data_IF_770805995883
#
_entry.id   IF_770805995883
#
_cell.length_a   1.000
_cell.length_b   1.000
_cell.length_c   1.000
_cell.angle_alpha   90.00
_cell.angle_beta   90.00
_cell.angle_gamma   90.00
#
_symmetry.space_group_name_H-M   'P 1'
#
loop_
_entity.id
_entity.type
_entity.pdbx_description
1 polymer ?
#
# COMPACT_ATOMS: atom_id res chain seq x y z
N UNK A 1 6.99 -44.24 43.50
CA UNK A 1 7.42 -42.85 42.54
C UNK A 1 7.95 -41.64 42.89
N UNK A 2 9.25 -41.32 42.63
CA UNK A 2 9.53 -40.04 42.97
C UNK A 2 8.92 -39.29 41.74
N UNK A 3 8.02 -38.32 42.03
CA UNK A 3 7.90 -37.60 40.77
C UNK A 3 9.13 -36.34 40.87
N UNK A 4 9.16 -36.41 40.06
CA UNK A 4 10.60 -35.31 39.19
C UNK A 4 10.05 -33.58 39.04
N UNK A 5 10.20 -33.01 40.26
CA UNK A 5 10.02 -31.51 39.87
C UNK A 5 10.48 -30.76 38.83
N UNK A 6 9.55 -30.16 38.10
CA UNK A 6 10.37 -29.58 37.36
C UNK A 6 10.87 -27.75 37.69
N UNK A 7 12.17 -27.79 36.74
CA UNK A 7 12.97 -27.23 37.57
C UNK A 7 12.01 -25.40 37.26
N UNK A 8 11.91 -24.77 38.43
CA UNK A 8 11.64 -23.65 38.57
C UNK A 8 11.84 -22.60 37.28
N UNK A 9 13.31 -22.58 36.33
CA UNK A 9 13.65 -22.14 35.44
C UNK A 9 12.69 -22.40 34.23
N UNK A 10 12.35 -23.47 33.66
CA UNK A 10 11.51 -24.16 33.11
C UNK A 10 10.36 -23.59 32.88
N UNK A 11 9.44 -23.28 34.39
CA UNK A 11 8.35 -23.09 34.39
C UNK A 11 8.07 -21.43 34.07
N UNK A 12 8.84 -20.70 34.31
CA UNK A 12 9.71 -19.34 34.10
C UNK A 12 9.74 -18.97 32.47
N UNK A 13 10.18 -19.56 31.85
CA UNK A 13 10.55 -20.07 30.69
C UNK A 13 8.74 -20.06 29.90
N UNK A 14 8.74 -21.15 30.54
CA UNK A 14 6.88 -20.94 29.53
C UNK A 14 6.17 -20.51 30.03
N UNK A 15 6.08 -19.42 31.43
CA UNK A 15 5.15 -18.53 31.30
C UNK A 15 5.93 -17.04 30.40
N UNK A 16 7.05 -16.80 30.48
CA UNK A 16 7.42 -15.92 29.00
C UNK A 16 6.45 -16.28 28.25
N UNK A 17 6.71 -17.49 27.44
CA UNK A 17 7.10 -18.06 26.11
C UNK A 17 5.11 -18.02 25.93
N UNK A 18 4.38 -18.18 26.99
CA UNK A 18 2.80 -18.05 26.57
C UNK A 18 2.24 -16.91 26.63
N UNK A 19 3.26 -15.75 27.11
CA UNK A 19 2.83 -14.64 27.20
C UNK A 19 2.77 -13.85 26.08
N UNK A 20 4.93 -13.73 25.80
CA UNK A 20 4.70 -13.33 24.54
C UNK A 20 3.88 -14.00 22.95
N UNK A 21 3.60 -15.42 23.13
CA UNK A 21 2.72 -15.76 22.22
C UNK A 21 1.12 -14.81 22.51
N UNK A 22 0.86 -15.02 23.49
CA UNK A 22 -0.45 -13.78 23.54
C UNK A 22 -0.52 -12.49 23.18
N UNK A 23 0.63 -12.33 23.49
CA UNK A 23 0.75 -10.58 22.97
C UNK A 23 0.88 -10.74 21.25
N UNK A 24 1.55 -11.85 20.65
CA UNK A 24 1.89 -12.35 19.38
C UNK A 24 0.49 -11.85 18.66
N UNK A 25 -0.60 -13.15 19.58
CA UNK A 25 -2.27 -13.25 18.80
C UNK A 25 -2.55 -12.06 18.62
N UNK A 26 -2.57 -11.01 20.29
CA UNK A 26 -3.17 -9.59 20.59
C UNK A 26 -2.86 -8.64 18.76
N UNK A 27 -1.08 -8.62 18.56
CA UNK A 27 -0.99 -7.87 17.81
C UNK A 27 -0.98 -8.04 16.56
N UNK A 28 -0.92 -9.37 16.20
CA UNK A 28 -1.31 -10.30 14.73
C UNK A 28 -2.11 -11.11 15.27
N UNK A 29 -3.40 -10.96 14.77
CA UNK A 29 -4.60 -11.86 15.42
C UNK A 29 -4.79 -12.49 13.78
N UNK A 30 -5.19 -14.14 14.01
CA UNK A 30 -5.04 -14.89 13.29
C UNK A 30 -6.65 -14.73 11.83
N UNK A 31 -6.59 -14.47 10.80
CA UNK A 31 -7.41 -14.36 10.26
C UNK A 31 -7.14 -15.87 9.17
N UNK A 32 -8.64 -15.44 8.12
CA UNK A 32 -8.65 -16.90 7.27
C UNK A 32 -8.58 -15.71 5.85
N UNK A 33 -8.28 -14.45 5.89
CA UNK A 33 -8.11 -13.82 4.72
C UNK A 33 -9.27 -13.05 3.97
N UNK A 34 -10.67 -13.67 4.18
CA UNK A 34 -11.89 -13.44 3.48
C UNK A 34 -11.73 -11.62 3.48
N UNK A 35 -12.30 -11.39 2.35
CA UNK A 35 -13.11 -9.59 2.40
C UNK A 35 -14.45 -10.16 3.02
N UNK A 36 -14.60 -8.60 3.48
CA UNK A 36 -15.73 -8.33 4.29
C UNK A 36 -16.62 -8.28 3.18
N UNK A 37 -17.87 -8.98 3.41
CA UNK A 37 -19.43 -8.96 2.20
C UNK A 37 -19.84 -7.93 2.92
N UNK A 38 -21.12 -7.30 1.71
CA UNK A 38 -22.21 -6.51 1.64
C UNK A 38 -23.30 -6.84 2.19
N UNK A 39 -23.60 -6.68 3.33
CA UNK A 39 -25.23 -7.27 4.11
C UNK A 39 -25.76 -5.74 3.75
N UNK A 40 -27.42 -6.24 3.67
CA UNK A 40 -28.69 -5.66 3.63
C UNK A 40 -29.23 -4.99 5.37
N UNK A 41 -30.28 -4.43 5.55
CA UNK A 41 -30.41 -4.15 6.62
C UNK A 41 -31.09 -5.19 7.27
N UNK A 42 -31.42 -6.63 6.81
CA UNK A 42 -31.51 -7.60 7.84
C UNK A 42 -30.84 -8.70 7.77
N UNK A 43 -29.45 -8.49 7.43
CA UNK A 43 -28.34 -9.16 7.80
C UNK A 43 -28.00 -10.31 6.33
N UNK A 44 -28.38 -10.47 5.55
CA UNK A 44 -28.42 -11.05 4.13
C UNK A 44 -27.78 -10.08 3.36
N UNK A 45 -26.29 -11.22 2.66
CA UNK A 45 -25.54 -10.63 1.77
C UNK A 45 -26.77 -10.02 0.64
N UNK A 46 -26.03 -8.62 0.36
CA UNK A 46 -26.77 -8.21 -1.18
C UNK A 46 -26.52 -8.66 -2.19
N UNK A 47 -28.07 -9.13 -2.88
CA UNK A 47 -27.91 -9.52 -4.09
C UNK A 47 -26.82 -8.92 -5.04
N UNK A 48 -26.39 -9.64 -6.27
CA UNK A 48 -25.45 -8.70 -6.98
C UNK A 48 -24.20 -8.09 -6.23
N UNK A 49 -24.28 -8.16 -5.01
CA UNK A 49 -22.65 -7.65 -4.62
C UNK A 49 -21.36 -8.81 -4.82
N UNK A 50 -20.48 -8.11 -4.75
CA UNK A 50 -19.10 -8.68 -4.65
C UNK A 50 -18.21 -8.12 -3.96
N UNK A 51 -17.48 -9.53 -3.14
CA UNK A 51 -16.46 -9.17 -2.25
C UNK A 51 -15.21 -10.58 -2.10
N UNK A 52 -14.28 -10.23 -2.98
CA UNK A 52 -13.62 -11.38 -3.01
C UNK A 52 -12.14 -10.61 -3.58
N UNK A 53 -10.87 -12.12 -3.48
CA UNK A 53 -9.30 -11.51 -3.47
C UNK A 53 -9.71 -12.42 -5.26
N UNK A 54 -9.15 -11.86 -6.14
CA UNK A 54 -9.24 -12.85 -7.05
C UNK A 54 -7.40 -13.04 -7.45
N UNK A 55 -7.32 -13.41 -8.90
CA UNK A 55 -5.56 -13.34 -9.18
C UNK A 55 -5.90 -13.66 -10.76
N UNK A 56 -4.88 -12.56 -11.78
CA UNK A 56 -4.79 -13.09 -12.72
C UNK A 56 -3.23 -13.75 -13.27
N UNK A 57 -2.97 -14.39 -13.95
CA UNK A 57 -1.78 -15.13 -14.36
C UNK A 57 -1.26 -14.01 -15.51
N UNK A 58 -0.16 -14.28 -15.71
CA UNK A 58 0.46 -13.19 -16.20
C UNK A 58 1.97 -13.81 -16.86
N UNK A 59 2.55 -13.57 -18.07
CA UNK A 59 3.61 -14.68 -18.33
C UNK A 59 4.81 -14.28 -18.13
N UNK A 60 5.07 -13.90 -17.02
CA UNK A 60 6.25 -14.21 -15.48
C UNK A 60 5.88 -14.02 -14.05
N UNK A 61 4.30 -14.36 -13.75
CA UNK A 61 3.98 -14.12 -12.51
C UNK A 61 2.06 -14.11 -12.26
N UNK A 62 2.07 -13.71 -10.99
CA UNK A 62 0.57 -13.80 -10.72
C UNK A 62 0.36 -12.24 -9.94
N UNK A 63 -0.81 -11.18 -10.51
CA UNK A 63 -1.41 -10.56 -10.05
C UNK A 63 -2.57 -10.45 -9.14
N UNK A 64 -2.09 -10.23 -8.23
CA UNK A 64 -3.18 -10.27 -7.35
C UNK A 64 -4.17 -9.15 -6.68
N UNK A 65 -5.31 -8.80 -6.55
CA UNK A 65 -6.44 -8.21 -6.59
C UNK A 65 -7.06 -8.22 -5.76
N UNK A 66 -7.98 -7.39 -5.11
CA UNK A 66 -9.30 -7.42 -4.04
C UNK A 66 -10.34 -6.44 -5.15
N UNK A 67 -11.54 -7.25 -5.55
CA UNK A 67 -12.64 -6.77 -5.93
C UNK A 67 -13.76 -6.96 -5.49
N UNK A 68 -14.59 -5.41 -5.50
CA UNK A 68 -15.53 -5.08 -4.44
C UNK A 68 -16.59 -4.62 -5.20
N UNK A 69 -17.97 -4.68 -4.69
CA UNK A 69 -19.33 -3.78 -5.38
C UNK A 69 -20.27 -3.88 -4.62
N UNK A 70 -21.42 -3.10 -4.51
CA UNK A 70 -22.43 -3.67 -4.11
C UNK A 70 -23.26 -3.94 -5.02
N UNK A 71 -23.10 -3.37 -6.46
CA UNK A 71 -23.63 -3.97 -7.35
C UNK A 71 -22.58 -4.46 -8.35
N UNK A 72 -22.53 -5.15 -9.05
CA UNK A 72 -21.71 -6.11 -10.32
C UNK A 72 -22.11 -5.06 -11.51
N UNK A 73 -22.99 -4.25 -11.30
CA UNK A 73 -23.70 -3.71 -12.74
C UNK A 73 -23.07 -2.39 -13.01
N UNK A 74 -22.74 -1.93 -11.98
CA UNK A 74 -21.87 -0.62 -11.86
C UNK A 74 -20.48 -0.49 -12.83
N UNK A 75 -19.95 0.57 -13.00
CA UNK A 75 -18.84 0.81 -14.07
C UNK A 75 -17.42 0.07 -13.38
N UNK A 76 -17.17 -0.01 -13.54
CA UNK A 76 -15.27 -0.86 -13.19
C UNK A 76 -14.64 0.35 -13.50
N UNK A 77 -13.90 0.30 -11.79
CA UNK A 77 -12.61 1.09 -11.73
C UNK A 77 -11.38 0.38 -11.20
N UNK A 78 -10.15 0.79 -12.17
CA UNK A 78 -9.23 0.13 -11.30
C UNK A 78 -8.39 1.00 -10.66
N UNK A 79 -8.21 0.58 -9.43
CA UNK A 79 -7.24 1.30 -8.93
C UNK A 79 -5.92 1.08 -8.78
N UNK A 80 -4.98 2.16 -9.28
CA UNK A 80 -3.73 1.45 -8.57
C UNK A 80 -2.99 2.50 -7.76
N UNK A 81 -2.53 2.12 -6.90
CA UNK A 81 -2.45 2.61 -5.09
C UNK A 81 -1.04 2.92 -5.47
N UNK A 82 -0.58 3.67 -4.46
CA UNK A 82 0.54 4.34 -3.50
C UNK A 82 1.67 3.81 -3.17
N UNK A 83 2.84 4.28 -2.78
CA UNK A 83 3.90 3.91 -2.24
C UNK A 83 5.55 3.49 -2.68
N UNK A 84 5.48 3.09 -3.91
CA UNK A 84 4.51 1.46 -4.42
C UNK A 84 4.79 0.09 -3.39
N UNK A 85 4.30 -0.37 -3.45
CA UNK A 85 4.19 -1.45 -2.75
C UNK A 85 3.35 -1.32 -1.13
N UNK A 86 2.23 -0.08 -0.87
CA UNK A 86 1.37 -0.52 0.35
C UNK A 86 -0.06 -0.76 -0.47
N UNK A 87 -0.54 -1.57 -0.11
CA UNK A 87 -2.08 -2.20 -0.94
C UNK A 87 -2.77 -1.24 -0.74
N UNK A 88 -3.72 -0.72 -1.90
CA UNK A 88 -4.55 0.64 -1.38
C UNK A 88 -5.91 -0.14 -0.90
N UNK A 89 -5.74 -1.25 -0.82
CA UNK A 89 -7.45 -1.97 -0.03
C UNK A 89 -6.70 -2.14 0.95
N UNK A 90 -6.04 -1.33 2.30
CA UNK A 90 -5.72 -1.53 3.28
C UNK A 90 -6.10 -0.30 3.88
N UNK A 91 -6.30 0.63 3.10
CA UNK A 91 -6.86 1.71 3.27
C UNK A 91 -8.40 2.07 3.10
N UNK A 92 -8.87 1.28 2.23
CA UNK A 92 -10.38 0.95 1.48
C UNK A 92 -10.70 0.38 2.89
N UNK A 93 -10.06 -0.96 3.27
CA UNK A 93 -10.41 -1.39 4.72
C UNK A 93 -10.62 -0.62 5.92
N UNK A 94 -9.63 0.52 6.19
CA UNK A 94 -9.82 1.33 7.32
C UNK A 94 -10.21 2.37 7.37
N UNK A 95 -10.98 2.68 6.13
CA UNK A 95 -11.21 4.00 5.84
C UNK A 95 -12.26 4.15 4.30
N UNK A 96 -13.55 3.53 4.63
CA UNK A 96 -14.53 2.81 3.66
C UNK A 96 -14.93 4.37 2.75
N UNK A 97 -14.41 4.01 1.56
CA UNK A 97 -14.50 5.25 0.66
C UNK A 97 -15.89 5.31 0.24
N UNK A 98 -16.31 4.46 0.36
CA UNK A 98 -17.74 4.34 -0.56
C UNK A 98 -17.97 4.74 -1.95
N UNK A 99 -16.83 4.29 -2.53
CA UNK A 99 -16.43 4.32 -3.64
C UNK A 99 -17.36 2.77 -4.43
N UNK A 100 -17.24 1.89 -3.57
CA UNK A 100 -18.46 0.76 -4.19
C UNK A 100 -19.97 0.99 -4.14
N UNK A 101 -20.15 2.13 -3.35
CA UNK A 101 -21.92 2.46 -3.77
C UNK A 101 -22.03 2.50 -5.16
N UNK A 102 -20.64 2.86 -6.09
CA UNK A 102 -20.71 3.56 -7.60
C UNK A 102 -20.20 2.86 -8.49
N UNK A 103 -19.62 1.86 -7.97
CA UNK A 103 -18.43 1.19 -9.48
C UNK A 103 -18.00 -0.08 -8.54
N UNK A 104 -17.90 -1.03 -9.43
CA UNK A 104 -17.01 -2.42 -9.32
C UNK A 104 -15.84 -1.86 -9.22
N UNK A 105 -14.71 -1.38 -7.80
CA UNK A 105 -13.37 -1.31 -7.37
C UNK A 105 -13.06 -2.25 -7.63
N UNK A 106 -11.84 -2.28 -8.56
CA UNK A 106 -10.79 -3.51 -8.04
C UNK A 106 -9.43 -2.92 -8.00
N UNK A 107 -8.60 -3.39 -6.49
CA UNK A 107 -7.29 -2.84 -5.85
C UNK A 107 -6.34 -3.31 -6.34
N UNK A 108 -5.82 -3.30 -7.16
CA UNK A 108 -4.45 -4.01 -7.81
C UNK A 108 -3.42 -3.56 -7.19
N UNK A 109 -2.68 -5.08 -6.89
CA UNK A 109 -1.36 -4.81 -6.11
C UNK A 109 -0.44 -5.28 -6.83
N UNK A 110 0.42 -4.47 -6.68
CA UNK A 110 1.15 -4.78 -7.86
C UNK A 110 2.38 -5.48 -7.80
N UNK A 111 3.16 -5.85 -8.92
CA UNK A 111 4.03 -7.19 -9.35
C UNK A 111 4.91 -6.41 -7.95
N UNK A 112 5.10 -8.14 -6.60
CA UNK A 112 5.96 -8.15 -6.18
C UNK A 112 5.64 -7.76 -4.94
N UNK A 113 4.02 -7.34 -4.58
CA UNK A 113 4.02 -6.25 -3.59
C UNK A 113 2.38 -7.29 -2.89
N UNK A 114 2.48 -7.22 -1.92
CA UNK A 114 1.15 -7.93 -1.33
C UNK A 114 0.89 -9.05 -1.91
N UNK A 115 -0.10 -9.12 -2.68
CA UNK A 115 -1.17 -10.22 -3.23
C UNK A 115 -0.63 -11.00 -4.13
N UNK A 116 0.18 -9.81 -5.29
CA UNK A 116 1.37 -10.50 -6.15
C UNK A 116 2.95 -10.67 -5.61
N UNK A 117 2.88 -10.87 -4.47
CA UNK A 117 4.34 -10.93 -3.74
C UNK A 117 5.05 -12.45 -4.25
N UNK A 118 5.94 -12.73 -5.07
CA UNK A 118 6.33 -13.79 -4.84
C UNK A 118 8.32 -13.69 -4.99
N UNK A 119 8.74 -14.46 -3.87
CA UNK A 119 10.31 -14.36 -3.37
C UNK A 119 11.24 -14.53 -4.67
N UNK A 120 10.51 -15.28 -5.72
CA UNK A 120 11.26 -15.15 -7.05
C UNK A 120 11.48 -14.09 -7.76
N UNK A 121 10.54 -13.10 -7.50
CA UNK A 121 10.48 -11.77 -8.53
C UNK A 121 11.98 -10.92 -7.99
N UNK A 122 12.66 -10.53 -8.86
CA UNK A 122 13.82 -9.35 -8.91
C UNK A 122 13.55 -8.21 -8.74
N UNK A 123 14.08 -7.06 -8.22
CA UNK A 123 13.94 -5.67 -8.43
C UNK A 123 14.52 -5.14 -9.84
N UNK A 124 15.27 -5.92 -10.35
CA UNK A 124 15.68 -5.39 -11.89
C UNK A 124 13.81 -5.80 -12.77
N UNK A 125 13.15 -6.49 -12.37
CA UNK A 125 11.96 -6.56 -12.82
C UNK A 125 10.75 -6.12 -12.65
N UNK A 126 10.86 -5.42 -11.69
CA UNK A 126 10.18 -4.10 -11.44
C UNK A 126 10.14 -2.86 -12.32
N UNK A 127 9.56 -2.77 -13.14
CA UNK A 127 10.13 -1.63 -14.76
C UNK A 127 9.12 -1.29 -14.18
N UNK A 128 9.03 -0.03 -15.09
CA UNK A 128 7.63 1.01 -15.43
C UNK A 128 6.83 0.75 -16.62
N UNK A 129 7.81 0.06 -17.35
CA UNK A 129 7.21 -0.59 -18.69
C UNK A 129 6.41 -1.67 -18.10
N UNK A 130 7.11 -2.65 -16.95
CA UNK A 130 6.30 -4.30 -16.66
C UNK A 130 5.28 -3.84 -15.64
N UNK A 131 5.40 -2.75 -14.85
CA UNK A 131 4.17 -2.03 -14.49
C UNK A 131 2.65 -1.91 -15.42
N UNK A 132 3.09 -1.00 -16.36
CA UNK A 132 2.06 -0.68 -17.59
C UNK A 132 2.03 -1.89 -17.78
N UNK A 133 2.18 -2.65 -18.41
CA UNK A 133 1.93 -4.21 -18.73
C UNK A 133 0.93 -5.06 -17.85
N UNK A 134 1.14 -4.58 -16.65
CA UNK A 134 0.41 -5.50 -15.79
C UNK A 134 -0.99 -4.59 -15.70
N UNK A 135 -0.79 -3.35 -15.66
CA UNK A 135 -2.16 -2.65 -15.66
C UNK A 135 -3.36 -2.80 -16.55
N UNK A 136 -2.42 -3.07 -17.73
CA UNK A 136 -3.48 -2.75 -19.21
C UNK A 136 -3.82 -4.78 -19.22
N UNK A 137 -3.08 -5.38 -18.67
CA UNK A 137 -3.70 -6.95 -18.31
C UNK A 137 -4.62 -7.12 -17.44
N UNK A 138 -4.46 -6.02 -16.67
CA UNK A 138 -5.87 -6.19 -15.51
C UNK A 138 -6.90 -5.44 -16.15
N UNK A 139 -6.71 -4.32 -16.86
CA UNK A 139 -7.94 -3.34 -17.20
C UNK A 139 -8.62 -4.19 -18.35
N UNK A 140 -8.03 -5.53 -19.20
CA UNK A 140 -8.34 -6.59 -20.18
C UNK A 140 -9.70 -7.19 -19.22
N UNK A 141 -8.64 -8.24 -18.62
CA UNK A 141 -9.42 -8.69 -18.03
C UNK A 141 -10.73 -8.37 -16.90
N UNK A 142 -10.69 -6.89 -16.60
CA UNK A 142 -11.80 -6.51 -15.72
C UNK A 142 -13.01 -5.94 -17.46
N UNK A 143 -12.47 -5.61 -18.16
CA UNK A 143 -13.31 -4.85 -18.91
C UNK A 143 -14.07 -6.40 -19.89
N UNK A 144 -13.32 -7.51 -20.01
CA UNK A 144 -14.16 -8.69 -20.59
C UNK A 144 -15.22 -9.57 -19.35
N UNK A 145 -14.18 -9.22 -17.55
CA UNK A 145 -15.19 -9.87 -16.94
C UNK A 145 -16.32 -9.35 -16.94
N UNK A 146 -16.96 -8.20 -16.87
CA UNK A 146 -17.62 -6.97 -16.72
C UNK A 146 -18.44 -6.87 -17.74
N UNK A 147 -18.24 -7.51 -19.00
CA UNK A 147 -18.60 -7.10 -19.90
C UNK A 147 -18.66 -4.76 -20.40
N UNK A 148 -17.86 -4.71 -19.87
CA UNK A 148 -17.54 -3.51 -19.94
C UNK A 148 -16.67 -3.05 -21.19
N UNK A 149 -16.88 -2.35 -22.13
CA UNK A 149 -15.64 -2.02 -23.76
C UNK A 149 -15.06 -1.00 -22.96
N UNK A 150 -15.06 0.04 -22.05
CA UNK A 150 -13.94 1.10 -21.43
C UNK A 150 -14.27 0.95 -19.76
N UNK A 151 -13.25 0.96 -18.76
CA UNK A 151 -13.21 0.95 -17.23
C UNK A 151 -12.90 2.34 -16.64
N UNK A 152 -13.30 2.58 -16.11
CA UNK A 152 -12.64 3.87 -15.12
C UNK A 152 -11.08 3.70 -14.33
N UNK A 153 -9.92 4.12 -14.48
CA UNK A 153 -8.93 3.73 -13.53
C UNK A 153 -8.75 5.32 -12.86
N UNK A 154 -8.38 5.17 -11.58
CA UNK A 154 -7.63 6.03 -10.69
C UNK A 154 -6.11 5.90 -10.10
N UNK A 155 -5.52 7.02 -10.43
CA UNK A 155 -3.89 6.48 -10.08
C UNK A 155 -3.87 7.41 -8.22
N UNK A 156 -3.29 6.57 -7.30
CA UNK A 156 -3.17 7.41 -5.60
C UNK A 156 -1.54 7.76 -6.20
N UNK A 157 -0.72 8.66 -6.04
CA UNK A 157 0.26 8.96 -5.28
C UNK A 157 1.17 8.31 -6.30
N UNK A 158 2.09 7.41 -6.11
CA UNK A 158 2.55 6.60 -7.15
C UNK A 158 2.22 5.63 -8.06
N UNK A 159 0.87 5.54 -8.04
CA UNK A 159 0.14 5.16 -9.13
C UNK A 159 -0.31 5.89 -10.17
N UNK A 160 -0.58 7.40 -9.77
CA UNK A 160 -0.37 8.18 -11.11
C UNK A 160 0.78 8.35 -11.90
N UNK A 161 1.67 8.07 -11.32
CA UNK A 161 2.84 7.73 -12.57
C UNK A 161 2.63 6.83 -13.30
N UNK A 162 2.22 5.97 -12.90
CA UNK A 162 1.51 4.63 -13.71
C UNK A 162 0.67 4.51 -14.66
N UNK A 163 -0.73 5.14 -13.99
CA UNK A 163 -1.91 5.55 -14.68
C UNK A 163 -1.90 6.22 -15.44
N UNK A 164 -1.02 7.34 -15.36
CA UNK A 164 -0.94 8.02 -16.69
C UNK A 164 0.07 7.65 -18.07
N UNK A 165 0.78 6.87 -17.43
CA UNK A 165 1.89 6.53 -18.56
C UNK A 165 1.15 5.07 -19.37
N UNK A 166 -0.26 4.94 -18.41
CA UNK A 166 -0.83 3.69 -18.89
C UNK A 166 -1.70 4.23 -20.01
N UNK A 167 -2.57 4.95 -19.57
CA UNK A 167 -3.65 5.77 -20.42
C UNK A 167 -2.78 6.53 -21.86
N UNK A 168 -1.75 7.01 -21.52
CA UNK A 168 -1.27 7.76 -22.34
C UNK A 168 -0.94 6.68 -23.53
N UNK A 169 -0.58 5.82 -23.06
CA UNK A 169 -0.29 4.80 -24.30
C UNK A 169 -1.44 3.81 -24.62
N UNK A 170 -2.47 3.47 -23.82
CA UNK A 170 -3.48 3.08 -24.37
C UNK A 170 -5.00 3.26 -24.07
N UNK A 171 -5.52 4.42 -24.33
CA UNK A 171 -6.41 5.37 -24.75
C UNK A 171 -7.59 4.57 -24.48
N UNK A 172 -8.31 4.06 -25.11
CA UNK A 172 -8.62 2.58 -26.04
C UNK A 172 -9.38 2.00 -24.57
N UNK A 173 -8.88 1.69 -23.60
CA UNK A 173 -9.37 0.86 -22.20
C UNK A 173 -9.98 1.73 -21.79
N UNK A 174 -9.83 3.10 -21.60
CA UNK A 174 -10.10 4.08 -20.47
C UNK A 174 -11.33 5.03 -20.55
N UNK A 175 -12.66 5.19 -19.98
CA UNK A 175 -13.10 6.16 -19.86
C UNK A 175 -12.79 8.01 -19.55
N UNK A 176 -12.29 7.29 -18.43
CA UNK A 176 -11.26 8.25 -17.32
C UNK A 176 -10.16 7.91 -16.93
N UNK A 177 -9.38 8.92 -16.89
CA UNK A 177 -8.49 8.94 -15.62
C UNK A 177 -8.58 9.74 -14.49
N UNK A 178 -8.52 9.24 -13.37
CA UNK A 178 -8.81 10.30 -12.29
C UNK A 178 -7.08 9.97 -11.10
N UNK A 179 -6.79 11.40 -11.33
CA UNK A 179 -5.53 11.37 -10.24
C UNK A 179 -5.83 11.95 -8.54
N UNK A 180 -5.46 10.76 -7.93
CA UNK A 180 -4.76 11.77 -6.42
C UNK A 180 -4.01 11.71 -6.06
N UNK A 181 -3.66 12.94 -5.85
CA UNK A 181 -2.12 13.61 -5.26
C UNK A 181 -1.19 12.81 -6.59
N UNK A 182 -1.35 13.85 -7.27
CA UNK A 182 -0.74 13.73 -8.65
C UNK A 182 1.04 13.60 -8.87
N UNK A 183 1.67 12.69 -8.69
CA UNK A 183 3.17 13.00 -9.47
C UNK A 183 3.23 13.48 -10.66
N UNK A 184 4.43 14.79 -10.19
CA UNK A 184 4.57 15.43 -11.78
C UNK A 184 6.31 15.58 -11.81
N UNK A 185 6.64 15.90 -10.45
CA UNK A 185 8.09 15.90 -10.72
C UNK A 185 8.32 15.90 -9.03
N UNK A 186 8.87 14.51 -8.91
CA UNK A 186 8.86 14.02 -7.84
C UNK A 186 10.32 14.97 -6.86
N UNK A 187 11.41 15.00 -7.73
CA UNK A 187 12.45 15.71 -7.33
C UNK A 187 12.40 17.26 -6.32
N UNK A 188 11.62 17.68 -7.41
CA UNK A 188 11.74 19.14 -6.90
C UNK A 188 10.68 19.03 -5.78
N UNK A 189 9.44 18.77 -5.72
CA UNK A 189 8.44 18.30 -4.64
C UNK A 189 9.07 18.18 -3.78
N UNK A 190 10.06 17.14 -3.39
CA UNK A 190 10.70 17.18 -2.47
C UNK A 190 12.01 18.04 -1.95
N UNK A 191 11.96 18.85 -2.17
CA UNK A 191 13.19 19.52 -2.49
C UNK A 191 12.63 20.95 -1.89
N UNK A 192 11.16 21.16 -2.44
CA UNK A 192 10.24 22.15 -1.93
C UNK A 192 9.29 21.92 -0.17
N UNK A 193 9.55 20.52 -0.45
CA UNK A 193 8.72 20.18 1.26
C UNK A 193 9.89 20.47 1.87
N UNK A 194 11.21 19.80 1.65
CA UNK A 194 12.67 20.03 2.26
C UNK A 194 12.53 21.23 2.99
N UNK A 195 12.41 22.59 2.15
CA UNK A 195 13.28 23.52 2.82
C UNK A 195 11.75 24.26 3.59
N UNK A 196 10.49 23.65 2.71
CA UNK A 196 9.20 24.54 3.73
C UNK A 196 9.23 23.70 5.26
N UNK A 197 9.47 22.55 5.40
CA UNK A 197 10.03 21.75 6.78
C UNK A 197 11.06 22.73 7.48
N UNK A 198 12.12 22.77 6.78
CA UNK A 198 13.52 22.98 7.73
C UNK A 198 13.13 24.69 8.24
N UNK A 199 12.24 25.57 7.02
CA UNK A 199 12.05 26.59 7.35
C UNK A 199 10.57 26.85 8.83
N UNK A 200 10.10 26.21 8.92
CA UNK A 200 9.12 25.58 10.15
C UNK A 200 9.75 25.74 11.17
N UNK A 201 10.88 24.43 11.25
CA UNK A 201 11.54 24.49 12.37
C UNK A 201 12.26 25.59 12.86
N UNK A 202 13.04 26.17 11.92
CA UNK A 202 13.50 27.31 12.52
C UNK A 202 12.61 28.78 12.67
N UNK A 203 11.58 28.86 12.26
CA UNK A 203 10.57 29.68 13.09
C UNK A 203 10.31 29.28 14.18
N UNK A 204 10.14 27.59 14.15
CA UNK A 204 9.39 27.28 15.74
C UNK A 204 10.75 27.38 16.96
N UNK A 205 12.09 28.04 16.54
CA UNK A 205 13.29 27.72 17.32
C UNK A 205 13.81 26.39 17.51
N UNK A 206 13.12 25.51 16.95
CA UNK A 206 13.75 24.14 17.21
C UNK A 206 14.94 23.25 16.21
N UNK A 207 15.89 23.97 17.22
CA UNK A 207 17.67 23.85 16.49
C UNK A 207 18.02 22.67 16.68
N UNK A 208 17.34 21.80 16.89
CA UNK A 208 18.17 19.63 16.97
C UNK A 208 16.85 19.44 15.81
N UNK A 209 15.70 19.87 15.06
CA UNK A 209 15.30 19.41 14.12
C UNK A 209 16.62 20.48 12.87
N UNK A 210 16.49 21.65 12.99
CA UNK A 210 17.18 22.30 11.86
C UNK A 210 18.37 21.96 11.87
N UNK A 211 18.99 21.17 12.59
CA UNK A 211 20.29 20.75 12.63
C UNK A 211 20.42 19.05 12.14
N UNK A 212 19.51 18.48 12.32
CA UNK A 212 19.05 17.25 11.40
C UNK A 212 19.10 17.20 9.71
N UNK A 213 18.42 18.02 9.76
CA UNK A 213 18.17 18.61 8.03
C UNK A 213 19.08 19.31 7.68
N UNK A 214 20.28 20.10 8.18
CA UNK A 214 21.76 20.53 8.09
C UNK A 214 22.52 19.42 7.44
N UNK A 215 22.26 18.53 8.66
CA UNK A 215 23.18 16.98 8.55
C UNK A 215 22.67 15.76 7.19
N UNK A 216 21.81 16.53 6.75
CA UNK A 216 21.04 15.55 5.57
C UNK A 216 21.04 16.75 4.17
N UNK A 217 21.78 17.34 3.62
CA UNK A 217 21.56 18.30 2.32
C UNK A 217 21.45 17.16 1.20
N UNK A 218 20.10 17.29 1.33
CA UNK A 218 19.66 16.57 -0.20
C UNK A 218 19.75 16.83 -1.30
N UNK A 219 20.35 18.15 -1.91
CA UNK A 219 20.71 18.19 -3.17
C UNK A 219 22.09 18.21 -3.36
N UNK A 220 22.86 18.05 -2.62
CA UNK A 220 24.19 17.06 -2.69
C UNK A 220 24.52 16.23 -3.85
N UNK A 221 23.86 15.20 -3.29
CA UNK A 221 24.27 14.20 -4.22
C UNK A 221 22.89 13.31 -4.44
N UNK A 222 22.84 12.17 -5.51
CA UNK A 222 21.83 11.19 -5.59
C UNK A 222 21.47 10.36 -3.40
N UNK A 223 23.01 10.02 -3.38
CA UNK A 223 22.89 9.58 -2.38
C UNK A 223 22.02 9.79 -1.05
N UNK A 224 22.85 11.30 -0.90
CA UNK A 224 21.90 12.37 0.03
C UNK A 224 20.37 12.01 -0.05
N UNK A 225 19.97 12.56 -1.37
CA UNK A 225 18.46 12.77 -1.38
C UNK A 225 17.76 11.03 -1.10
N UNK A 226 18.33 9.99 -1.88
CA UNK A 226 17.85 8.54 -1.21
C UNK A 226 17.79 7.93 0.07
N UNK A 227 19.03 8.55 0.66
CA UNK A 227 18.75 8.33 2.70
C UNK A 227 17.49 9.61 3.03
N UNK A 228 17.92 10.60 2.45
CA UNK A 228 16.77 11.40 3.35
C UNK A 228 15.48 10.98 2.82
N UNK A 229 15.41 10.56 1.38
CA UNK A 229 13.49 9.63 1.21
C UNK A 229 12.95 8.75 2.08
N UNK A 230 13.97 7.75 2.59
CA UNK A 230 13.94 6.77 3.10
C UNK A 230 13.88 7.07 4.93
N UNK A 231 14.40 8.47 5.25
CA UNK A 231 14.87 8.53 6.30
C UNK A 231 13.14 8.78 7.45
N UNK A 232 13.74 7.96 8.98
CA UNK A 232 12.97 8.66 10.28
C UNK A 232 12.70 9.94 10.17
N UNK A 233 14.01 10.97 9.68
CA UNK A 233 13.58 12.21 9.60
C UNK A 233 12.72 12.83 8.82
N UNK A 234 12.23 12.42 7.57
CA UNK A 234 11.83 12.88 6.38
C UNK A 234 10.17 12.49 6.82
N UNK A 235 9.69 11.42 7.22
CA UNK A 235 8.49 10.93 8.16
C UNK A 235 7.83 11.26 9.21
N UNK A 236 8.82 12.03 10.46
CA UNK A 236 8.79 12.61 11.39
C UNK A 236 8.43 13.65 10.73
N UNK A 237 9.19 14.43 10.21
CA UNK A 237 8.86 15.84 9.87
C UNK A 237 7.42 16.27 9.13
N UNK A 238 7.57 15.20 8.19
CA UNK A 238 6.35 15.76 7.37
C UNK A 238 4.83 15.36 8.25
N UNK A 239 4.99 14.56 9.49
CA UNK A 239 3.51 13.90 10.55
C UNK A 239 3.66 15.49 10.90
N UNK A 240 4.74 15.54 11.68
CA UNK A 240 4.56 16.53 13.03
C UNK A 240 4.33 17.99 12.05
N UNK A 241 4.32 18.10 10.74
CA UNK A 241 3.96 19.52 10.30
C UNK A 241 2.65 19.93 9.10
N UNK A 242 1.85 18.61 8.85
CA UNK A 242 1.26 17.75 8.37
C UNK A 242 1.09 18.14 6.28
N UNK A 243 2.63 17.78 6.11
CA UNK A 243 3.50 17.89 4.93
C UNK A 243 2.87 16.62 4.13
N UNK A 244 2.34 16.69 2.90
CA UNK A 244 2.08 15.35 2.18
C UNK A 244 1.58 14.14 2.84
N UNK A 245 0.55 14.48 4.30
CA UNK A 245 0.34 13.44 4.73
C UNK A 245 -1.41 13.13 5.32
N UNK A 246 -1.89 12.21 5.59
CA UNK A 246 -3.10 12.40 6.38
C UNK A 246 -3.30 13.06 7.61
N UNK A 247 -4.26 13.63 7.72
CA UNK A 247 -4.57 14.74 8.89
C UNK A 247 -4.60 13.98 10.04
N UNK A 248 -4.99 12.84 10.48
CA UNK A 248 -4.87 12.01 11.89
C UNK A 248 -3.61 10.74 12.27
N UNK A 249 -2.45 11.01 11.23
CA UNK A 249 -1.80 9.84 11.06
C UNK A 249 -0.34 10.38 11.78
N UNK A 250 0.15 9.95 12.80
CA UNK A 250 1.55 10.45 13.71
C UNK A 250 2.65 9.86 12.84
N UNK A 251 2.41 8.87 12.15
CA UNK A 251 4.02 8.24 11.67
C UNK A 251 2.85 7.02 10.85
N UNK A 252 4.08 6.86 9.55
CA UNK A 252 4.14 5.05 8.94
C UNK A 252 3.67 4.18 9.95
N UNK A 253 4.31 4.19 11.04
CA UNK A 253 4.08 3.01 11.98
C UNK A 253 3.12 2.47 12.23
N UNK A 254 2.31 3.55 12.90
CA UNK A 254 1.14 4.29 13.42
C UNK A 254 0.05 4.01 12.48
N UNK A 255 0.46 4.58 11.54
CA UNK A 255 -0.65 4.53 10.72
C UNK A 255 -0.91 3.66 9.58
N UNK A 256 0.18 2.97 9.20
CA UNK A 256 -0.15 1.80 8.33
C UNK A 256 0.77 0.42 8.59
N UNK A 257 1.79 0.56 9.32
CA UNK A 257 2.08 -0.72 9.97
C UNK A 257 1.48 -1.47 10.30
N UNK A 258 1.23 -0.99 12.02
CA UNK A 258 0.23 -1.58 13.24
C UNK A 258 -1.31 -2.37 12.57
N UNK A 259 -1.71 -1.42 11.86
CA UNK A 259 -3.08 -1.24 11.26
C UNK A 259 -3.11 -2.56 10.16
N UNK A 260 -2.22 -2.73 9.22
CA UNK A 260 -1.89 -3.85 8.10
C UNK A 260 -1.85 -5.41 8.75
N UNK A 261 -0.99 -5.19 9.91
CA UNK A 261 -0.48 -6.38 10.98
C UNK A 261 -2.23 -6.67 11.46
N UNK A 262 -3.50 -6.14 11.59
CA UNK A 262 -4.65 -6.39 12.10
C UNK A 262 -5.40 -6.53 10.98
N UNK A 263 -5.33 -5.83 9.86
CA UNK A 263 -6.12 -6.25 8.99
C UNK A 263 -6.58 -7.68 8.53
N UNK A 264 -7.88 -8.18 8.86
CA UNK A 264 -8.13 -9.78 9.12
C UNK A 264 -8.63 -9.74 7.20
N UNK A 265 -8.64 -8.94 6.90
CA UNK A 265 -8.60 -9.17 5.00
C UNK A 265 -7.78 -10.06 4.58
N UNK A 266 -6.55 -9.99 5.35
CA UNK A 266 -4.91 -11.14 4.86
C UNK A 266 -4.81 -11.82 5.70
N UNK A 267 -4.29 -13.11 5.03
CA UNK A 267 -4.24 -13.97 6.43
C UNK A 267 -2.60 -13.72 6.96
N UNK A 268 -2.00 -14.68 7.76
CA UNK A 268 -0.88 -14.33 8.20
C UNK A 268 0.31 -14.21 7.30
N UNK A 269 0.19 -14.91 6.39
CA UNK A 269 1.50 -14.97 5.17
C UNK A 269 1.24 -13.81 4.15
N UNK A 270 0.30 -13.00 3.92
CA UNK A 270 -0.01 -12.23 3.08
C UNK A 270 0.08 -10.83 4.10
N UNK A 271 -0.14 -11.08 5.13
CA UNK A 271 0.31 -9.81 5.74
C UNK A 271 2.38 -9.65 5.72
N UNK A 272 2.67 -10.91 6.15
CA UNK A 272 3.84 -10.56 5.87
C UNK A 272 4.35 -9.94 4.83
N UNK A 273 4.00 -11.10 3.15
CA UNK A 273 4.31 -10.73 2.46
C UNK A 273 4.29 -9.10 1.37
N UNK A 274 2.86 -8.42 2.28
CA UNK A 274 2.55 -6.95 1.83
C UNK A 274 4.09 -6.21 2.26
N UNK A 275 4.96 -6.65 3.62
CA UNK A 275 5.75 -6.29 3.80
C UNK A 275 7.43 -6.76 3.46
N UNK A 276 7.37 -7.61 2.78
CA UNK A 276 8.10 -8.11 1.92
C UNK A 276 8.48 -7.76 0.81
N UNK A 277 7.02 -7.61 0.07
CA UNK A 277 7.32 -6.60 -0.95
C UNK A 277 7.17 -5.62 -0.94
N UNK A 278 7.02 -4.42 0.35
CA UNK A 278 6.91 -3.02 0.46
C UNK A 278 8.24 -2.51 0.32
N UNK A 279 9.43 -3.32 1.09
CA UNK A 279 10.78 -3.96 1.42
C UNK A 279 11.39 -3.94 -0.22
N UNK A 280 11.13 -4.37 -1.12
CA UNK A 280 11.54 -5.10 -2.48
C UNK A 280 11.13 -3.93 -3.05
N UNK A 281 9.64 -3.16 -3.17
CA UNK A 281 9.74 -1.82 -4.03
C UNK A 281 10.26 -0.61 -3.72
N UNK A 282 10.53 -0.42 -2.58
CA UNK A 282 11.58 0.70 -1.88
C UNK A 282 12.56 0.58 -2.58
N UNK A 283 13.22 -0.29 -3.55
CA UNK A 283 14.68 -0.24 -4.90
C UNK A 283 14.12 0.20 -5.70
N UNK A 284 12.49 0.46 -6.23
CA UNK A 284 12.32 0.63 -7.51
C UNK A 284 12.86 2.29 -7.57
N UNK A 285 13.44 2.66 -8.47
CA UNK A 285 14.18 3.93 -9.11
C UNK A 285 12.96 4.74 -9.25
N UNK A 286 12.15 5.35 -8.42
CA UNK A 286 10.80 5.93 -8.86
C UNK A 286 11.74 7.71 -9.16
N UNK A 287 12.71 8.10 -8.91
CA UNK A 287 13.13 8.79 -9.21
C UNK A 287 13.93 9.46 -10.40
N UNK A 288 14.73 8.49 -11.32
CA UNK A 288 15.20 8.78 -12.63
C UNK A 288 14.09 8.27 -13.87
N UNK A 289 12.83 8.43 -13.55
CA UNK A 289 12.02 8.48 -14.87
C UNK A 289 11.10 9.39 -14.59
N UNK A 290 10.70 9.94 -14.11
CA UNK A 290 9.65 11.13 -13.64
C UNK A 290 10.45 12.48 -13.91
#
# INVERSE_FOLDING_TARGET
MKRKRVPKMIIGFSVFAIVLLLLILVVFPPSKGNIPQFYDENGNVIENSLAEKCYLEVDDGKLGMVIMAKDISNPVLLVCGGGPGIPEYLMEYMYPSGLTDQFVVCYLEYRGTGLSYSSDIKVEEMTTEKYISDVVAVSKYLSERFGQEKIYILGHSFGTYIAIKTVQQYPEYYNAYIAVAQTCNQIESEYMAYDYMKAQYEQQGNAKMVKKFENCPIRESDEMYTKYFSSSLRDTAMHELGVGTTRDMDSVIAGIFFPSLRCKAYTWQERINLWRGKGLSAQFPVVNDS
#
